data_IF_549656377137
#
_entry.id   IF_549656377137
#
_cell.length_a   1.000
_cell.length_b   1.000
_cell.length_c   1.000
_cell.angle_alpha   90.00
_cell.angle_beta   90.00
_cell.angle_gamma   90.00
#
_symmetry.space_group_name_H-M   'P 1'
#
loop_
_entity.id
_entity.type
_entity.pdbx_description
1 polymer ?
#
# COMPACT_ATOMS: atom_id res chain seq x y z
N UNK A 1 -1.79 -5.16 -15.94
CA UNK A 1 -1.99 -4.26 -14.61
C UNK A 1 -1.82 -4.96 -13.59
N UNK A 2 -1.79 -4.57 -12.95
CA UNK A 2 -1.66 -5.43 -10.91
C UNK A 2 -3.03 -6.20 -10.71
N UNK A 3 -2.96 -7.24 -10.47
CA UNK A 3 -4.36 -7.84 -9.56
C UNK A 3 -4.42 -7.75 -8.34
N UNK A 4 -5.52 -6.85 -7.92
CA UNK A 4 -5.14 -6.25 -6.21
C UNK A 4 -6.62 -6.82 -5.60
N UNK A 5 -6.12 -6.92 -4.42
CA UNK A 5 -7.16 -7.46 -3.39
C UNK A 5 -7.17 -6.77 -2.09
N UNK A 6 -8.33 -6.23 -1.23
CA UNK A 6 -8.21 -5.68 -0.56
C UNK A 6 -8.68 -6.51 1.07
N UNK A 7 -8.17 -6.31 1.95
CA UNK A 7 -8.00 -6.77 3.38
C UNK A 7 -8.44 -8.33 3.11
N UNK A 8 -7.61 -8.80 2.18
CA UNK A 8 -7.55 -10.31 1.94
C UNK A 8 -6.15 -10.73 1.38
N UNK A 9 -5.61 -11.48 1.84
CA UNK A 9 -5.66 -12.79 3.03
C UNK A 9 -5.60 -11.66 4.32
N UNK A 10 -4.73 -10.30 4.26
CA UNK A 10 -4.20 -9.23 5.46
C UNK A 10 -4.89 -7.97 5.49
N UNK A 11 -5.62 -7.60 6.34
CA UNK A 11 -6.46 -6.27 6.68
C UNK A 11 -5.42 -5.86 6.75
N UNK A 12 -4.53 -5.78 7.20
CA UNK A 12 -3.20 -4.64 8.07
C UNK A 12 -2.75 -5.12 9.32
N UNK A 13 -2.19 -4.79 10.33
CA UNK A 13 -1.51 -5.47 11.61
C UNK A 13 -1.28 -4.44 12.19
N UNK A 14 -0.69 -4.32 13.38
CA UNK A 14 -0.71 -3.29 14.78
C UNK A 14 0.20 -1.76 14.26
N UNK A 15 0.73 -2.02 13.43
CA UNK A 15 1.09 -0.38 13.01
C UNK A 15 -0.61 0.24 12.40
N UNK A 16 -1.08 -0.68 11.22
CA UNK A 16 -2.44 0.51 10.66
C UNK A 16 -3.08 0.65 12.14
N UNK A 17 -3.24 -0.21 12.64
CA UNK A 17 -4.16 -0.48 13.64
C UNK A 17 -3.80 0.47 15.57
N UNK A 18 -2.75 0.86 15.10
CA UNK A 18 -2.09 1.52 16.55
C UNK A 18 -1.81 3.17 15.93
N UNK A 19 -1.42 3.30 14.79
CA UNK A 19 -1.02 4.22 14.23
C UNK A 19 -2.21 4.91 13.53
N UNK A 20 -3.35 4.35 13.11
CA UNK A 20 -4.61 4.54 11.97
C UNK A 20 -5.17 5.36 13.26
N UNK A 21 -5.56 6.74 13.39
CA UNK A 21 -6.72 7.45 13.51
C UNK A 21 -7.57 8.35 13.01
N UNK A 22 -8.32 7.98 11.89
CA UNK A 22 -9.34 8.80 11.08
C UNK A 22 -9.62 9.75 11.59
N UNK A 23 -10.58 9.37 12.79
CA UNK A 23 -10.99 10.29 13.68
C UNK A 23 -10.35 11.56 14.34
N UNK A 24 -9.11 11.67 13.88
CA UNK A 24 -7.73 12.29 14.06
C UNK A 24 -7.22 12.70 12.67
N UNK A 25 -7.62 12.81 11.61
CA UNK A 25 -7.27 12.88 9.93
C UNK A 25 -5.65 12.39 10.56
N UNK A 26 -5.44 11.56 10.85
CA UNK A 26 -4.12 10.36 11.01
C UNK A 26 -4.74 8.94 10.10
N UNK A 27 -4.29 8.76 8.93
CA UNK A 27 -4.77 7.74 7.99
C UNK A 27 -3.14 6.63 8.06
N UNK A 28 -3.69 5.59 7.88
CA UNK A 28 -3.01 4.24 7.80
C UNK A 28 -3.09 3.68 6.57
N UNK A 29 -2.21 3.27 5.71
CA UNK A 29 -2.36 2.39 4.78
C UNK A 29 -1.23 1.36 4.55
N UNK A 30 -1.46 0.14 4.41
CA UNK A 30 -0.62 -0.77 3.70
C UNK A 30 -0.53 -1.44 2.86
N UNK A 31 0.47 -1.56 2.21
CA UNK A 31 0.68 -2.12 0.81
C UNK A 31 1.36 -3.51 0.75
N UNK A 32 0.85 -4.74 0.53
CA UNK A 32 1.56 -6.12 0.02
C UNK A 32 1.68 -5.94 -1.11
N UNK A 33 3.02 -6.22 -1.75
CA UNK A 33 3.84 -6.86 -2.67
C UNK A 33 4.25 -7.86 -3.04
N UNK A 34 3.64 -8.90 -4.27
CA UNK A 34 4.49 -10.01 -4.36
C UNK A 34 5.66 -9.69 -4.90
N UNK A 35 6.42 -10.52 -3.86
CA UNK A 35 8.03 -10.43 -4.50
C UNK A 35 8.28 -10.74 -5.82
N UNK A 36 7.96 -12.08 -6.03
CA UNK A 36 7.95 -12.37 -7.77
C UNK A 36 8.13 -11.71 -8.38
N UNK A 37 6.96 -10.34 -8.21
CA UNK A 37 7.18 -9.07 -9.35
C UNK A 37 8.69 -8.28 -9.31
N UNK A 38 9.46 -8.16 -8.58
CA UNK A 38 10.68 -7.46 -7.91
C UNK A 38 12.05 -7.59 -7.67
N UNK A 39 11.36 -8.87 -7.38
CA UNK A 39 12.82 -10.29 -7.03
C UNK A 39 12.87 -11.21 -6.82
N UNK A 40 14.12 -11.88 -7.43
CA UNK A 40 13.90 -13.23 -7.24
C UNK A 40 13.83 -13.99 -6.03
N UNK A 41 13.02 -14.73 -5.01
CA UNK A 41 12.80 -15.08 -3.53
C UNK A 41 14.00 -15.64 -2.65
N UNK A 42 14.97 -16.54 -3.53
CA UNK A 42 15.76 -17.61 -3.37
C UNK A 42 17.24 -16.85 -3.00
N UNK A 43 17.49 -15.53 -4.09
CA UNK A 43 19.07 -14.79 -4.64
C UNK A 43 18.55 -13.66 -3.35
N UNK A 44 17.35 -12.83 -3.51
CA UNK A 44 17.19 -11.53 -3.03
C UNK A 44 17.67 -10.65 -3.92
N UNK A 45 17.61 -11.12 -5.35
CA UNK A 45 18.61 -9.77 -6.50
C UNK A 45 17.18 -9.64 -7.27
N UNK A 46 17.36 -8.37 -7.54
CA UNK A 46 16.65 -7.48 -8.29
C UNK A 46 15.80 -8.28 -9.78
N UNK A 47 14.52 -8.66 -9.84
CA UNK A 47 14.25 -8.50 -11.53
C UNK A 47 14.75 -7.98 -12.30
N UNK A 48 13.89 -8.61 -13.42
CA UNK A 48 13.76 -7.08 -14.61
C UNK A 48 12.56 -6.07 -14.14
N UNK A 49 11.74 -6.76 -13.84
CA UNK A 49 10.17 -6.08 -13.13
C UNK A 49 10.84 -4.77 -12.16
N UNK A 50 11.78 -5.16 -11.25
CA UNK A 50 12.23 -3.92 -9.92
C UNK A 50 11.94 -2.48 -10.52
N UNK A 51 12.08 -1.99 -11.71
CA UNK A 51 12.50 -1.03 -12.27
C UNK A 51 11.15 -0.35 -12.56
N UNK A 52 10.30 -1.23 -13.24
CA UNK A 52 8.85 -1.00 -13.85
C UNK A 52 7.94 -0.89 -12.14
N UNK A 53 8.31 -1.59 -11.37
CA UNK A 53 7.34 -1.72 -9.97
C UNK A 53 8.02 -0.30 -9.29
N UNK A 54 8.86 -0.03 -9.74
CA UNK A 54 9.51 1.01 -8.65
C UNK A 54 8.87 2.63 -9.32
N UNK A 55 8.38 2.54 -10.69
CA UNK A 55 8.05 3.49 -11.58
C UNK A 55 6.39 3.59 -11.23
N UNK A 56 5.99 2.29 -10.89
CA UNK A 56 4.35 2.56 -10.61
C UNK A 56 3.73 2.84 -9.19
N UNK A 57 4.95 1.91 -8.41
CA UNK A 57 4.26 2.83 -7.13
C UNK A 57 4.84 4.23 -6.66
N UNK A 58 6.01 4.92 -7.49
CA UNK A 58 6.24 6.12 -7.64
C UNK A 58 4.90 6.86 -8.04
N UNK A 59 4.54 6.54 -9.11
CA UNK A 59 3.03 7.31 -9.48
C UNK A 59 2.27 7.37 -8.67
N UNK A 60 1.90 5.88 -8.26
CA UNK A 60 0.70 5.85 -7.70
C UNK A 60 0.95 6.76 -6.27
N UNK A 61 2.26 6.57 -5.64
CA UNK A 61 1.94 7.45 -4.08
C UNK A 61 1.85 9.05 -4.74
N UNK A 62 2.23 9.49 -5.68
CA UNK A 62 2.14 11.08 -6.15
C UNK A 62 0.66 10.72 -6.10
N UNK A 63 -0.04 10.33 -7.30
CA UNK A 63 -1.34 10.13 -7.43
C UNK A 63 -2.35 10.38 -6.11
N UNK A 64 -1.89 9.44 -5.06
CA UNK A 64 -2.49 9.63 -3.77
C UNK A 64 -2.56 11.12 -3.26
N UNK A 65 -0.95 11.14 -3.10
CA UNK A 65 -1.04 12.39 -2.92
C UNK A 65 -1.45 13.92 -2.91
N UNK A 66 -1.95 13.41 -4.43
CA UNK A 66 -2.85 14.91 -5.00
C UNK A 66 -3.98 14.55 -4.24
N UNK A 67 -4.93 13.95 -4.16
CA UNK A 67 -6.15 13.74 -3.95
C UNK A 67 -6.50 14.22 -2.79
N UNK A 68 -7.38 15.19 -2.69
CA UNK A 68 -8.12 16.51 -1.48
C UNK A 68 -8.20 15.56 -0.53
N UNK A 69 -8.34 16.30 0.58
CA UNK A 69 -8.47 15.55 1.95
C UNK A 69 -9.69 14.87 2.01
N UNK A 70 -11.01 15.79 1.27
CA UNK A 70 -12.20 15.09 1.33
C UNK A 70 -12.63 14.01 0.89
N UNK A 71 -11.69 13.42 0.22
CA UNK A 71 -12.30 11.69 -0.15
C UNK A 71 -11.55 11.15 1.39
N UNK A 72 -10.97 11.60 1.97
CA UNK A 72 -10.67 10.42 3.33
C UNK A 72 -11.47 10.97 4.22
N UNK A 73 -12.41 11.30 4.65
CA UNK A 73 -13.23 11.38 5.71
C UNK A 73 -14.38 10.31 5.77
N UNK A 74 -14.46 10.28 7.05
CA UNK A 74 -15.08 9.04 7.50
C UNK A 74 -14.61 7.71 6.99
N UNK A 75 -13.69 7.44 6.59
CA UNK A 75 -12.66 6.19 6.79
C UNK A 75 -12.59 5.38 7.70
N UNK A 76 -13.16 3.88 7.61
CA UNK A 76 -12.80 3.33 8.43
C UNK A 76 -11.35 2.74 9.41
N UNK A 77 -11.32 1.98 10.48
CA UNK A 77 -10.12 1.98 10.71
C UNK A 77 -9.42 0.88 9.78
N UNK A 78 -8.18 1.21 9.54
CA UNK A 78 -7.20 0.35 8.87
C UNK A 78 -7.06 -1.08 10.05
N UNK A 79 -7.11 -2.15 8.87
CA UNK A 79 -7.32 -3.58 9.37
C UNK A 79 -8.46 -4.20 10.11
N UNK A 80 -9.29 -2.61 9.80
CA UNK A 80 -11.16 -3.25 9.89
C UNK A 80 -11.82 -4.57 9.28
#
# INVERSE_FOLDING_TARGET
GYTVAHNKPYAGGFITEHYGRPARHLHALQIEVNRGLYMDERTFQKSAGFDSLACDLTRFSADLMSMPDHHFVDLPLAAE
#
